data_IF_889350700316
#
_entry.id   IF_889350700316
#
_cell.length_a   1.000
_cell.length_b   1.000
_cell.length_c   1.000
_cell.angle_alpha   90.00
_cell.angle_beta   90.00
_cell.angle_gamma   90.00
#
_symmetry.space_group_name_H-M   'P 1'
#
loop_
_entity.id
_entity.type
_entity.pdbx_description
1 polymer ?
#
# COMPACT_ATOMS: atom_id res chain seq x y z
N UNK A 1 -24.14 20.33 -14.15
CA UNK A 1 -25.16 20.95 -14.67
C UNK A 1 -26.35 21.36 -13.77
N UNK A 2 -26.38 22.68 -13.08
CA UNK A 2 -27.58 23.04 -12.16
C UNK A 2 -28.96 23.40 -13.32
N UNK A 3 -29.99 22.39 -13.23
CA UNK A 3 -31.09 22.95 -13.39
C UNK A 3 -31.69 24.29 -13.37
N UNK A 4 -31.85 25.06 -13.78
CA UNK A 4 -32.81 26.26 -14.15
C UNK A 4 -33.19 26.82 -13.08
N UNK A 5 -33.53 25.90 -12.33
CA UNK A 5 -34.62 26.27 -10.82
C UNK A 5 -34.28 27.03 -9.48
N UNK A 6 -34.53 27.76 -9.40
CA UNK A 6 -34.67 28.75 -7.47
C UNK A 6 -33.87 28.56 -6.78
N UNK A 7 -32.81 27.48 -6.82
CA UNK A 7 -32.05 26.82 -5.64
C UNK A 7 -30.67 26.90 -6.71
N UNK A 8 -30.15 27.15 -7.13
CA UNK A 8 -28.56 27.19 -7.23
C UNK A 8 -28.31 28.31 -6.98
N UNK A 9 -27.05 28.17 -6.32
CA UNK A 9 -26.48 28.59 -5.35
C UNK A 9 -25.45 30.22 -6.36
N UNK A 10 -25.17 29.42 -7.63
CA UNK A 10 -24.29 30.06 -8.91
C UNK A 10 -25.26 31.60 -9.41
N UNK A 11 -26.71 30.86 -9.64
CA UNK A 11 -27.07 31.67 -10.43
C UNK A 11 -28.06 33.12 -8.97
N UNK A 12 -28.20 32.75 -8.05
CA UNK A 12 -29.01 33.38 -6.78
C UNK A 12 -27.48 34.25 -6.55
N UNK A 13 -26.32 34.08 -6.61
CA UNK A 13 -25.28 34.96 -6.26
C UNK A 13 -24.98 35.93 -7.26
N UNK A 14 -25.13 35.40 -9.06
CA UNK A 14 -25.02 36.35 -10.13
C UNK A 14 -26.27 36.94 -10.39
N UNK A 15 -27.22 37.38 -9.34
CA UNK A 15 -28.00 38.18 -9.74
C UNK A 15 -28.04 39.26 -7.99
N UNK A 16 -27.80 39.12 -7.19
CA UNK A 16 -27.57 39.59 -5.66
C UNK A 16 -26.08 40.13 -5.23
N UNK A 17 -25.12 39.11 -5.68
CA UNK A 17 -23.89 39.45 -5.25
C UNK A 17 -23.37 38.71 -4.19
N UNK A 18 -24.48 38.24 -2.88
CA UNK A 18 -24.12 37.60 -2.09
C UNK A 18 -23.52 36.44 -2.35
N UNK A 19 -22.27 36.50 -1.61
CA UNK A 19 -21.52 35.09 -1.16
C UNK A 19 -22.40 34.18 -0.28
N UNK A 20 -22.46 32.49 -1.19
CA UNK A 20 -23.14 31.44 -0.41
C UNK A 20 -22.36 30.56 -0.28
N UNK A 21 -22.35 29.60 0.51
CA UNK A 21 -21.83 28.66 0.51
C UNK A 21 -23.16 27.22 1.44
N UNK A 22 -23.31 26.19 0.00
CA UNK A 22 -24.36 25.37 0.00
C UNK A 22 -23.50 23.97 -0.08
N UNK A 23 -24.21 22.77 0.12
CA UNK A 23 -24.35 21.04 0.18
C UNK A 23 -25.09 21.34 -1.36
N UNK A 24 -24.03 20.24 -2.30
CA UNK A 24 -24.69 20.51 -3.81
C UNK A 24 -24.34 18.47 -3.76
N UNK A 25 -24.74 17.85 -4.77
CA UNK A 25 -24.64 16.68 -5.04
C UNK A 25 -24.03 16.68 -6.43
N UNK A 26 -23.17 16.42 -7.17
CA UNK A 26 -22.45 15.99 -8.35
C UNK A 26 -22.54 14.60 -8.96
N UNK A 27 -22.72 14.40 -10.17
CA UNK A 27 -22.53 13.29 -10.42
C UNK A 27 -21.51 12.55 -11.29
N UNK A 28 -21.16 11.56 -10.25
CA UNK A 28 -19.43 10.37 -10.46
C UNK A 28 -19.44 10.12 -12.38
N UNK A 29 -18.85 10.13 -12.61
CA UNK A 29 -18.94 9.61 -14.22
C UNK A 29 -19.49 8.18 -13.60
N UNK A 30 -19.47 7.15 -12.39
CA UNK A 30 -19.73 5.67 -12.14
C UNK A 30 -21.36 6.08 -12.15
N UNK A 31 -22.04 6.87 -11.90
CA UNK A 31 -23.50 6.91 -12.03
C UNK A 31 -23.87 7.90 -10.43
N UNK A 32 -23.28 7.22 -9.40
CA UNK A 32 -23.18 7.92 -8.19
C UNK A 32 -22.91 9.14 -7.88
N UNK A 33 -23.81 9.95 -6.78
CA UNK A 33 -23.78 11.13 -6.55
C UNK A 33 -22.31 11.26 -5.01
N UNK A 34 -22.03 12.38 -5.32
CA UNK A 34 -20.66 13.28 -4.41
C UNK A 34 -21.25 13.99 -3.54
N UNK A 35 -21.33 14.40 -2.33
CA UNK A 35 -21.82 15.24 -1.89
C UNK A 35 -20.22 16.41 -1.67
N UNK A 36 -20.75 17.77 -1.86
CA UNK A 36 -19.75 18.93 -2.17
C UNK A 36 -20.12 19.75 -1.01
N UNK A 37 -19.13 20.44 -0.91
CA UNK A 37 -19.56 21.91 -0.42
C UNK A 37 -18.74 23.01 -1.47
N UNK A 38 -20.00 23.42 -2.25
CA UNK A 38 -19.64 24.77 -3.01
C UNK A 38 -19.84 26.01 -2.17
N UNK A 39 -19.01 26.85 -2.91
CA UNK A 39 -18.93 28.55 -2.45
C UNK A 39 -18.94 28.87 -3.56
N UNK A 40 -19.81 29.79 -3.64
CA UNK A 40 -19.67 31.17 -4.86
C UNK A 40 -19.63 32.19 -4.36
N UNK A 41 -18.50 32.81 -5.09
CA UNK A 41 -17.94 34.19 -5.25
C UNK A 41 -18.59 34.94 -5.96
N UNK A 42 -19.11 36.05 -5.73
CA UNK A 42 -19.01 37.18 -7.20
C UNK A 42 -17.97 37.46 -8.02
N UNK A 43 -17.77 37.89 -8.95
CA UNK A 43 -16.85 39.23 -9.89
C UNK A 43 -17.35 39.98 -10.34
N UNK A 44 -16.43 41.27 -9.78
CA UNK A 44 -16.87 42.77 -10.13
C UNK A 44 -15.94 43.00 -10.88
N UNK A 45 -16.63 43.95 -11.69
CA UNK A 45 -15.97 45.10 -12.71
C UNK A 45 -16.73 46.52 -12.16
N UNK A 46 -15.84 47.23 -11.66
CA UNK A 46 -16.38 49.01 -11.50
C UNK A 46 -17.68 48.68 -10.75
N UNK A 47 -17.84 47.71 -10.28
CA UNK A 47 -19.12 47.53 -9.22
C UNK A 47 -20.04 46.71 -9.76
N UNK A 48 -20.07 45.97 -10.71
CA UNK A 48 -21.30 45.83 -11.80
C UNK A 48 -20.55 44.12 -11.56
N UNK A 49 -21.45 43.25 -11.37
CA UNK A 49 -21.66 41.41 -11.12
C UNK A 49 -21.23 41.10 -12.90
N UNK A 50 -20.02 41.14 -13.23
CA UNK A 50 -19.65 40.25 -14.68
C UNK A 50 -19.66 38.75 -14.62
N UNK A 51 -19.90 38.11 -13.68
CA UNK A 51 -19.73 36.69 -13.33
C UNK A 51 -19.78 36.44 -11.76
N UNK A 52 -19.29 34.62 -11.48
CA UNK A 52 -19.07 34.33 -10.43
C UNK A 52 -18.43 33.15 -10.61
N UNK A 53 -17.31 33.22 -9.55
CA UNK A 53 -16.67 31.80 -9.26
C UNK A 53 -16.72 31.05 -8.25
N UNK A 54 -16.91 29.32 -8.83
CA UNK A 54 -17.58 28.34 -7.92
C UNK A 54 -16.48 27.59 -7.13
N UNK A 55 -16.16 27.67 -5.92
CA UNK A 55 -15.14 26.49 -5.37
C UNK A 55 -15.78 25.44 -4.50
N UNK A 56 -15.41 24.11 -5.48
CA UNK A 56 -16.31 23.03 -4.71
C UNK A 56 -14.89 22.42 -3.87
N UNK A 57 -15.57 22.26 -2.53
CA UNK A 57 -14.35 21.80 -1.65
C UNK A 57 -15.11 20.55 -0.99
N UNK A 58 -14.81 18.83 -0.90
CA UNK A 58 -15.20 17.90 -0.15
C UNK A 58 -15.72 17.95 0.51
N UNK A 59 -17.23 17.98 1.13
CA UNK A 59 -18.23 18.36 1.90
C UNK A 59 -17.54 17.00 3.15
N UNK A 60 -16.68 17.13 3.64
CA UNK A 60 -16.55 16.27 5.02
C UNK A 60 -17.11 16.98 5.72
N UNK A 61 -17.96 16.21 6.70
CA UNK A 61 -18.72 16.37 8.02
C UNK A 61 -17.60 16.89 8.90
N UNK A 62 -17.19 17.85 9.32
CA UNK A 62 -15.76 18.13 10.56
C UNK A 62 -16.28 17.01 11.38
N UNK A 63 -15.59 16.06 12.17
CA UNK A 63 -15.55 15.59 12.90
C UNK A 63 -16.07 13.92 13.25
N UNK A 64 -16.46 13.92 11.92
CA UNK A 64 -17.34 12.42 12.37
C UNK A 64 -16.95 11.19 11.45
N UNK A 65 -16.39 11.73 9.83
CA UNK A 65 -16.26 11.16 9.24
C UNK A 65 -14.62 10.53 8.61
N UNK A 66 -13.44 11.52 9.32
CA UNK A 66 -12.17 11.44 9.16
C UNK A 66 -11.66 10.54 9.77
N UNK A 67 -12.05 9.98 11.35
CA UNK A 67 -11.56 9.23 11.68
C UNK A 67 -12.32 8.08 10.91
N UNK A 68 -13.93 7.83 10.60
CA UNK A 68 -14.41 6.47 10.15
C UNK A 68 -13.75 6.69 9.05
N UNK A 69 -13.70 7.34 7.75
CA UNK A 69 -12.94 7.06 6.42
C UNK A 69 -10.77 6.61 6.97
N UNK A 70 -10.47 7.30 7.74
CA UNK A 70 -9.09 7.18 7.97
C UNK A 70 -9.43 5.27 8.68
N UNK A 71 -10.17 4.83 9.81
CA UNK A 71 -10.43 3.14 10.05
C UNK A 71 -10.87 2.50 9.12
N UNK A 72 -11.70 3.21 8.39
CA UNK A 72 -11.96 2.48 6.98
C UNK A 72 -11.09 2.31 6.40
N UNK A 73 -10.05 2.99 5.40
CA UNK A 73 -9.58 2.79 4.78
C UNK A 73 -8.05 2.21 5.88
N UNK A 74 -7.76 2.48 6.58
CA UNK A 74 -6.93 1.29 7.25
C UNK A 74 -7.64 0.02 7.93
N UNK A 75 -8.17 -0.30 7.89
CA UNK A 75 -8.88 -1.96 7.91
C UNK A 75 -8.74 -2.34 6.70
N UNK A 76 -9.14 -1.36 5.58
CA UNK A 76 -9.39 -1.60 4.12
C UNK A 76 -7.74 -2.47 3.59
N UNK A 77 -6.87 -1.61 3.84
CA UNK A 77 -5.62 -1.33 3.35
C UNK A 77 -4.35 -2.32 3.76
N UNK A 78 -4.65 -2.36 5.71
CA UNK A 78 -3.46 -3.38 6.41
C UNK A 78 -4.01 -4.70 6.99
N UNK A 79 -3.68 -5.68 7.25
CA UNK A 79 -3.31 -6.91 8.07
C UNK A 79 -4.05 -6.74 9.11
N UNK A 80 -5.00 -7.50 9.63
CA UNK A 80 -5.68 -7.27 11.19
C UNK A 80 -4.85 -7.62 12.39
N UNK A 81 -3.80 -8.76 11.68
CA UNK A 81 -2.65 -9.54 12.56
C UNK A 81 -1.84 -8.35 12.68
N UNK A 82 -1.04 -8.42 11.85
CA UNK A 82 0.71 -7.48 11.56
C UNK A 82 0.15 -6.13 11.79
N UNK A 83 -0.51 -5.62 11.07
CA UNK A 83 -0.99 -4.10 10.96
C UNK A 83 -0.23 -3.82 9.71
N UNK A 84 0.69 -4.60 8.76
CA UNK A 84 1.17 -4.17 7.60
C UNK A 84 0.52 -4.11 6.56
N UNK A 85 1.09 -3.66 5.27
CA UNK A 85 0.25 -3.69 4.16
C UNK A 85 -0.30 -5.00 3.62
N UNK A 86 -1.70 -4.81 3.10
CA UNK A 86 -2.30 -6.08 2.98
C UNK A 86 -2.14 -6.35 1.50
N UNK A 87 -2.58 -7.80 0.89
CA UNK A 87 -2.22 -8.13 -0.32
C UNK A 87 -2.84 -6.60 -1.48
N UNK A 88 -4.31 -6.30 -1.05
CA UNK A 88 -4.74 -5.41 -1.90
C UNK A 88 -4.39 -3.83 -2.26
N UNK A 89 -3.79 -3.58 -0.83
CA UNK A 89 -2.60 -2.51 -0.88
C UNK A 89 -0.91 -2.63 -1.55
N UNK A 90 -0.50 -3.62 -1.28
CA UNK A 90 0.03 -4.14 -2.13
C UNK A 90 0.57 -4.14 -3.51
N UNK A 91 -0.80 -5.15 -3.90
CA UNK A 91 -0.88 -4.64 -5.45
C UNK A 91 -1.44 -3.24 -6.32
N UNK A 92 -2.00 -2.88 -5.19
CA UNK A 92 -1.97 -1.71 -5.68
C UNK A 92 -0.88 -0.40 -5.90
N UNK A 93 0.05 -1.16 -4.94
CA UNK A 93 1.39 0.04 -5.00
C UNK A 93 2.49 -0.44 -6.32
N UNK A 94 2.35 -1.88 -5.98
CA UNK A 94 3.16 -2.45 -7.30
C UNK A 94 2.65 -2.06 -8.68
N UNK A 95 1.61 -2.00 -8.94
CA UNK A 95 0.74 -0.86 -10.13
C UNK A 95 1.23 0.18 -10.31
N UNK A 96 1.62 0.81 -9.38
CA UNK A 96 2.27 2.41 -9.05
C UNK A 96 3.32 2.33 -9.56
N UNK A 97 4.31 1.42 -8.50
CA UNK A 97 5.94 1.07 -9.03
C UNK A 97 6.09 0.60 -10.23
N UNK A 98 5.34 0.08 -11.03
CA UNK A 98 5.32 -0.78 -12.57
C UNK A 98 5.10 1.08 -13.86
N UNK A 99 4.19 1.47 -13.07
CA UNK A 99 4.38 3.05 -13.84
C UNK A 99 5.42 3.58 -13.88
N UNK A 100 5.70 3.72 -12.56
CA UNK A 100 6.64 4.60 -12.27
C UNK A 100 8.07 4.19 -13.46
N UNK A 101 8.37 2.90 -13.07
CA UNK A 101 9.12 2.32 -13.59
C UNK A 101 9.16 2.71 -15.59
N UNK A 102 7.71 2.11 -15.65
CA UNK A 102 7.71 2.81 -17.40
C UNK A 102 8.08 3.86 -17.89
N UNK A 103 7.57 5.13 -17.11
CA UNK A 103 7.58 6.81 -16.85
C UNK A 103 8.99 7.40 -17.26
N UNK A 104 10.12 6.69 -16.36
CA UNK A 104 10.93 7.66 -15.47
C UNK A 104 11.91 6.01 -15.31
N UNK A 105 11.95 5.30 -15.76
CA UNK A 105 12.56 3.89 -15.66
C UNK A 105 13.31 3.87 -14.11
N UNK A 106 12.56 4.54 -13.19
CA UNK A 106 13.01 3.81 -11.83
C UNK A 106 12.85 2.59 -11.24
N UNK A 107 13.88 1.93 -11.21
CA UNK A 107 13.45 0.26 -11.03
C UNK A 107 13.42 -0.19 -9.61
N UNK A 108 12.69 -1.31 -9.60
CA UNK A 108 12.49 -1.34 -8.06
C UNK A 108 12.75 -3.17 -7.74
N UNK A 109 13.09 -3.60 -7.06
CA UNK A 109 13.07 -4.95 -6.10
C UNK A 109 11.47 -5.74 -5.99
N UNK A 110 11.13 -6.68 -6.19
CA UNK A 110 9.93 -7.59 -5.61
C UNK A 110 10.59 -8.83 -4.68
N UNK A 111 10.29 -8.57 -3.41
CA UNK A 111 10.96 -10.18 -2.91
C UNK A 111 9.68 -10.53 -2.76
N UNK A 112 9.31 -11.72 -2.47
CA UNK A 112 8.33 -12.72 -2.31
C UNK A 112 8.93 -13.42 -0.94
N UNK A 113 8.11 -13.82 -0.06
CA UNK A 113 9.17 -13.85 1.44
C UNK A 113 7.74 -15.17 1.76
N UNK A 114 8.64 -16.31 2.51
CA UNK A 114 7.68 -17.24 3.30
C UNK A 114 8.30 -17.89 4.39
N UNK A 115 7.57 -18.24 5.45
CA UNK A 115 8.30 -18.91 6.44
C UNK A 115 8.52 -20.04 6.77
N UNK A 116 9.65 -20.69 6.79
CA UNK A 116 9.96 -21.68 6.73
C UNK A 116 9.07 -22.89 7.94
N UNK A 117 8.83 -23.87 7.05
CA UNK A 117 8.13 -25.45 8.07
C UNK A 117 6.34 -24.30 9.04
N UNK A 118 6.50 -23.44 8.62
CA UNK A 118 5.02 -22.92 9.37
C UNK A 118 4.38 -23.24 10.16
N UNK A 119 3.42 -24.14 9.35
CA UNK A 119 2.35 -25.33 9.59
C UNK A 119 2.94 -26.21 10.71
N UNK A 120 4.32 -26.71 10.27
CA UNK A 120 5.25 -27.75 11.27
C UNK A 120 4.95 -26.67 12.93
N UNK A 121 5.53 -25.11 12.59
CA UNK A 121 5.63 -24.63 13.84
C UNK A 121 4.28 -24.57 14.58
N UNK A 122 3.32 -24.30 13.99
CA UNK A 122 1.85 -23.84 14.94
C UNK A 122 1.30 -25.25 15.62
N UNK A 123 1.71 -26.13 14.61
CA UNK A 123 1.06 -27.72 15.22
C UNK A 123 2.00 -27.76 16.32
N UNK A 124 3.25 -27.74 16.89
CA UNK A 124 3.72 -27.68 17.95
C UNK A 124 3.38 -26.79 18.86
N UNK A 125 3.34 -25.66 18.78
CA UNK A 125 3.18 -24.39 20.05
C UNK A 125 1.79 -23.76 19.30
N UNK A 126 1.11 -24.10 18.83
CA UNK A 126 -0.42 -23.48 18.35
C UNK A 126 -0.27 -22.37 17.68
N UNK A 127 -1.33 -21.91 17.30
CA UNK A 127 -1.72 -20.71 16.54
C UNK A 127 -1.73 -19.39 17.22
N UNK A 128 -1.41 -19.63 17.94
CA UNK A 128 -1.42 -17.93 18.99
C UNK A 128 -0.06 -17.90 19.10
N UNK A 129 0.74 -18.64 18.98
CA UNK A 129 2.60 -18.87 19.31
C UNK A 129 2.74 -18.22 17.52
N UNK A 130 2.27 -18.92 16.55
CA UNK A 130 2.41 -18.56 15.53
C UNK A 130 1.96 -17.01 15.53
N UNK A 131 1.11 -16.67 15.56
CA UNK A 131 0.41 -15.03 15.35
C UNK A 131 1.82 -14.28 16.14
N UNK A 132 2.22 -14.57 17.52
CA UNK A 132 3.24 -13.64 17.68
C UNK A 132 4.43 -13.82 16.82
N UNK A 133 4.89 -15.15 16.44
CA UNK A 133 5.90 -14.48 14.94
C UNK A 133 5.58 -14.00 14.09
N UNK A 134 4.81 -13.93 13.36
CA UNK A 134 4.11 -13.10 12.46
C UNK A 134 4.02 -11.82 12.88
N UNK A 135 3.66 -10.79 13.98
CA UNK A 135 3.77 -9.96 14.46
C UNK A 135 5.04 -9.35 14.67
N UNK A 136 5.72 -10.13 15.46
CA UNK A 136 7.66 -9.80 15.59
C UNK A 136 8.42 -9.51 14.54
N UNK A 137 8.58 -10.48 13.53
CA UNK A 137 8.48 -10.34 12.12
C UNK A 137 8.01 -8.93 11.36
N UNK A 138 7.24 -8.86 11.51
CA UNK A 138 6.26 -7.65 11.34
C UNK A 138 6.87 -6.19 11.53
N UNK A 139 7.13 -6.67 12.85
CA UNK A 139 8.07 -5.25 13.85
C UNK A 139 9.37 -4.68 13.32
N UNK A 140 9.56 -6.39 13.26
CA UNK A 140 11.53 -6.00 12.84
C UNK A 140 11.70 -5.47 11.34
N UNK A 141 11.16 -6.11 10.65
CA UNK A 141 11.03 -5.21 9.14
C UNK A 141 10.84 -4.21 8.74
N UNK A 142 9.56 -3.65 9.80
CA UNK A 142 9.20 -2.10 9.11
C UNK A 142 10.63 -1.22 9.91
N UNK A 143 11.12 -2.16 10.70
CA UNK A 143 12.22 -0.85 11.29
C UNK A 143 13.31 -0.50 10.61
N UNK A 144 13.17 -1.43 9.18
CA UNK A 144 14.91 -1.43 8.49
C UNK A 144 14.13 -0.86 7.12
N UNK A 145 13.30 -0.58 6.86
CA UNK A 145 12.54 -0.39 5.41
C UNK A 145 12.11 1.11 5.39
N UNK A 146 12.81 1.64 4.22
CA UNK A 146 12.76 3.23 3.72
C UNK A 146 11.25 3.59 3.72
N UNK A 147 10.85 5.12 3.80
CA UNK A 147 9.56 5.40 3.56
C UNK A 147 9.02 4.85 2.21
N UNK A 148 9.94 5.51 1.12
CA UNK A 148 9.59 4.62 -0.16
C UNK A 148 9.29 3.27 -0.72
N UNK A 149 9.50 2.57 0.07
CA UNK A 149 9.53 0.77 0.34
C UNK A 149 8.12 0.84 1.14
N UNK A 150 7.63 -0.36 0.65
CA UNK A 150 6.43 -1.43 1.09
C UNK A 150 6.93 -2.86 1.45
N UNK A 151 6.92 -3.12 2.30
CA UNK A 151 6.64 -4.58 2.82
C UNK A 151 5.13 -4.82 3.73
N UNK A 152 4.58 -5.82 3.35
CA UNK A 152 3.23 -6.23 3.59
C UNK A 152 3.16 -7.82 3.66
N UNK A 153 1.77 -7.87 4.32
CA UNK A 153 1.11 -9.68 3.93
C UNK A 153 0.42 -9.87 3.05
N UNK A 154 1.00 -10.87 2.76
CA UNK A 154 0.51 -11.68 1.08
C UNK A 154 -1.11 -12.31 1.35
N UNK A 155 -1.05 -13.36 2.57
CA UNK A 155 -1.32 -14.04 2.89
C UNK A 155 -1.13 -15.30 3.81
N UNK A 156 -1.30 -15.97 5.25
CA UNK A 156 -1.03 -16.75 5.77
C UNK A 156 0.19 -16.33 6.26
N UNK A 157 1.28 -17.42 6.06
CA UNK A 157 2.60 -16.68 6.33
C UNK A 157 3.49 -15.93 5.26
N UNK A 158 2.76 -15.88 4.32
CA UNK A 158 3.37 -15.10 2.75
C UNK A 158 3.39 -13.77 3.33
N UNK A 159 4.41 -13.13 3.09
CA UNK A 159 5.17 -11.36 2.44
C UNK A 159 5.54 -11.15 1.43
N UNK A 160 4.70 -9.88 1.17
CA UNK A 160 5.75 -9.53 -0.47
C UNK A 160 6.36 -8.03 0.26
N UNK A 161 7.80 -7.50 -0.32
CA UNK A 161 8.45 -6.97 -0.21
C UNK A 161 8.61 -5.80 -1.36
N UNK A 162 8.48 -4.72 -1.36
CA UNK A 162 8.98 -3.90 -2.78
C UNK A 162 9.60 -2.62 -2.27
N UNK A 163 11.02 -2.70 -2.87
CA UNK A 163 12.01 -1.81 -2.65
C UNK A 163 12.53 -0.82 -3.86
N UNK A 164 12.47 0.28 -4.07
CA UNK A 164 13.50 0.94 -4.50
C UNK A 164 14.86 0.65 -4.27
N UNK A 165 15.47 0.74 -5.90
CA UNK A 165 16.81 0.58 -5.91
C UNK A 165 17.54 0.89 -6.97
N UNK A 166 18.54 1.67 -7.00
CA UNK A 166 19.05 2.37 -7.61
C UNK A 166 20.03 1.08 -9.11
N UNK A 167 20.47 0.13 -8.46
CA UNK A 167 21.26 -0.92 -9.13
C UNK A 167 20.75 -2.17 -8.98
N UNK A 168 20.80 -3.17 -9.80
CA UNK A 168 20.21 -4.85 -9.93
C UNK A 168 20.88 -5.69 -8.62
N UNK A 169 22.02 -5.53 -7.98
CA UNK A 169 22.39 -6.07 -6.87
C UNK A 169 22.18 -5.55 -5.76
N UNK A 170 21.38 -4.60 -5.41
CA UNK A 170 20.57 -3.79 -4.18
C UNK A 170 19.30 -5.16 -3.33
N UNK A 171 18.93 -5.66 -4.96
CA UNK A 171 17.86 -6.71 -4.68
C UNK A 171 18.47 -7.49 -3.87
N UNK A 172 19.31 -8.28 -3.90
CA UNK A 172 19.89 -9.63 -3.51
C UNK A 172 20.41 -8.69 -1.97
N UNK A 173 21.10 -8.11 -2.02
CA UNK A 173 21.47 -7.49 -0.43
C UNK A 173 20.12 -7.25 0.40
N UNK A 174 18.88 -6.24 -0.56
CA UNK A 174 17.66 -5.86 0.84
C UNK A 174 17.08 -7.75 1.17
N UNK A 175 17.42 -8.51 0.21
CA UNK A 175 16.77 -10.06 0.68
C UNK A 175 17.37 -10.76 1.82
N UNK A 176 18.95 -10.69 1.50
CA UNK A 176 19.63 -11.31 2.38
C UNK A 176 19.75 -10.54 3.72
N UNK A 177 19.48 -9.32 3.72
CA UNK A 177 19.26 -8.50 5.09
C UNK A 177 18.00 -8.82 5.77
N UNK A 178 17.02 -8.69 5.47
CA UNK A 178 15.62 -9.37 5.54
C UNK A 178 15.81 -10.89 6.03
N UNK A 179 16.17 -11.79 5.62
CA UNK A 179 16.65 -12.94 5.55
C UNK A 179 17.04 -13.34 6.83
N UNK A 180 18.53 -12.25 7.33
CA UNK A 180 19.14 -12.88 8.00
C UNK A 180 18.77 -11.96 9.61
N UNK A 181 17.56 -10.91 9.54
CA UNK A 181 16.81 -10.19 10.62
C UNK A 181 16.05 -11.39 11.00
N UNK A 182 15.11 -12.03 10.08
CA UNK A 182 14.76 -13.20 10.69
C UNK A 182 14.85 -14.29 11.42
N UNK A 183 16.14 -14.67 10.81
CA UNK A 183 16.85 -16.01 11.60
C UNK A 183 17.24 -15.85 12.83
N UNK A 184 17.71 -14.00 13.04
CA UNK A 184 18.19 -13.61 14.69
C UNK A 184 16.99 -12.89 15.22
N UNK A 185 15.51 -12.99 14.77
CA UNK A 185 14.84 -12.74 15.78
C UNK A 185 14.05 -13.84 16.27
N UNK A 186 14.24 -13.37 17.68
CA UNK A 186 13.90 -14.34 18.88
C UNK A 186 12.59 -14.21 18.96
N UNK A 187 11.67 -14.98 19.08
CA UNK A 187 10.34 -14.81 19.18
C UNK A 187 10.03 -15.38 21.36
N UNK A 188 9.45 -14.95 22.19
CA UNK A 188 9.16 -15.09 23.33
C UNK A 188 7.74 -16.08 23.65
N UNK A 189 7.64 -17.04 24.22
CA UNK A 189 6.29 -17.71 24.24
C UNK A 189 5.78 -16.91 25.65
N UNK A 190 4.64 -17.33 25.95
CA UNK A 190 3.85 -17.21 27.38
C UNK A 190 4.65 -17.88 28.48
N UNK A 191 5.45 -19.35 28.00
CA UNK A 191 6.23 -19.93 28.93
C UNK A 191 7.64 -19.42 28.69
N UNK A 192 7.90 -18.57 28.50
CA UNK A 192 9.33 -18.05 28.03
C UNK A 192 10.20 -18.46 27.71
N UNK A 193 10.06 -19.80 26.43
CA UNK A 193 10.75 -20.58 26.10
C UNK A 193 11.15 -19.19 24.19
N UNK A 194 12.35 -19.58 24.30
CA UNK A 194 12.91 -18.78 22.75
C UNK A 194 12.55 -19.29 21.58
N UNK A 195 11.79 -19.16 21.04
CA UNK A 195 11.67 -19.65 19.12
C UNK A 195 12.26 -18.53 18.15
N UNK A 196 12.81 -19.49 17.16
CA UNK A 196 12.98 -19.13 16.14
C UNK A 196 12.37 -19.43 15.21
N UNK A 197 12.46 -18.50 13.83
CA UNK A 197 11.80 -19.62 12.66
C UNK A 197 12.51 -18.93 11.21
N UNK A 198 13.01 -19.28 10.61
CA UNK A 198 13.64 -18.61 9.24
C UNK A 198 12.86 -18.38 8.00
N UNK A 199 13.04 -17.61 7.03
CA UNK A 199 12.19 -17.76 5.94
C UNK A 199 13.08 -17.91 4.58
N UNK A 200 12.19 -17.97 3.62
CA UNK A 200 12.64 -18.33 2.00
C UNK A 200 12.66 -17.49 1.17
N UNK A 201 13.33 -16.76 0.49
CA UNK A 201 12.93 -15.42 -0.23
C UNK A 201 13.14 -15.90 -1.63
N UNK A 202 12.34 -15.38 -2.69
CA UNK A 202 12.38 -15.10 -4.14
C UNK A 202 12.40 -13.45 -4.21
N UNK A 203 13.85 -13.00 -4.87
CA UNK A 203 14.20 -11.50 -5.41
C UNK A 203 14.18 -11.82 -6.69
N UNK A 204 13.33 -10.95 -7.33
CA UNK A 204 13.64 -10.46 -8.67
C UNK A 204 13.73 -8.98 -8.92
N UNK A 205 14.28 -8.10 -10.26
CA UNK A 205 13.75 -7.08 -10.62
C UNK A 205 12.79 -6.73 -11.46
N UNK A 206 12.52 -5.81 -11.44
CA UNK A 206 11.22 -5.06 -12.58
C UNK A 206 12.51 -4.88 -13.96
N UNK A 207 11.31 -5.51 -14.91
CA UNK A 207 11.61 -5.24 -16.47
C UNK A 207 10.41 -4.37 -17.53
N UNK A 208 11.01 -4.20 -18.44
CA UNK A 208 10.22 -3.20 -18.82
C UNK A 208 8.79 -3.79 -19.56
N UNK A 209 8.81 -5.08 -19.76
CA UNK A 209 6.81 -5.56 -20.17
C UNK A 209 6.82 -6.22 -18.77
N UNK A 210 7.01 -6.05 -17.56
CA UNK A 210 6.38 -6.74 -16.82
C UNK A 210 4.78 -6.57 -16.31
N UNK A 211 3.69 -7.07 -16.27
CA UNK A 211 2.52 -6.88 -15.42
C UNK A 211 2.62 -7.17 -14.02
N UNK A 212 2.07 -6.69 -13.17
CA UNK A 212 1.75 -7.00 -11.82
C UNK A 212 1.87 -8.61 -11.42
N UNK A 213 1.09 -9.54 -12.32
CA UNK A 213 1.04 -10.73 -12.39
C UNK A 213 2.73 -11.40 -12.65
N UNK A 214 3.12 -11.02 -13.76
CA UNK A 214 4.40 -11.41 -14.15
C UNK A 214 5.56 -11.38 -13.33
N UNK A 215 5.76 -10.26 -12.56
CA UNK A 215 6.68 -10.10 -11.62
C UNK A 215 6.12 -10.83 -10.12
N UNK A 216 5.00 -10.84 -9.32
CA UNK A 216 4.89 -11.31 -8.51
C UNK A 216 4.80 -13.13 -9.12
N UNK A 217 4.41 -14.23 -10.20
CA UNK A 217 5.09 -15.34 -10.48
C UNK A 217 6.16 -15.64 -10.31
N UNK A 218 7.37 -14.77 -10.87
CA UNK A 218 8.60 -14.33 -11.00
C UNK A 218 9.55 -15.06 -9.85
N UNK A 219 8.98 -13.86 -8.72
CA UNK A 219 9.15 -13.79 -7.25
C UNK A 219 9.04 -15.09 -6.14
N UNK A 220 8.02 -15.28 -6.81
CA UNK A 220 7.19 -16.64 -6.35
C UNK A 220 7.89 -17.90 -6.60
N UNK A 221 8.03 -18.13 -7.88
CA UNK A 221 8.95 -19.08 -8.54
C UNK A 221 10.22 -19.39 -7.44
N UNK A 222 10.81 -17.78 -7.78
CA UNK A 222 12.64 -18.11 -6.90
C UNK A 222 12.26 -18.47 -5.52
N UNK A 223 11.34 -18.49 -5.11
CA UNK A 223 11.18 -18.26 -3.39
C UNK A 223 10.51 -20.03 -3.28
N UNK A 224 10.12 -20.61 -4.05
CA UNK A 224 10.10 -21.97 -3.83
C UNK A 224 11.13 -22.97 -4.45
N UNK A 225 11.84 -22.20 -5.27
CA UNK A 225 13.48 -22.70 -5.68
C UNK A 225 14.56 -22.56 -4.26
N UNK A 226 13.85 -21.50 -3.16
CA UNK A 226 14.74 -21.50 -2.06
C UNK A 226 14.11 -22.48 -1.13
N UNK A 227 12.91 -22.87 -0.69
CA UNK A 227 12.40 -24.09 -0.16
C UNK A 227 13.07 -25.32 -0.74
N UNK A 228 13.14 -25.19 -1.93
CA UNK A 228 14.10 -27.01 -2.42
C UNK A 228 14.93 -26.67 -2.54
N UNK A 229 15.95 -25.75 -1.84
CA UNK A 229 17.36 -26.22 -2.33
C UNK A 229 17.60 -26.06 -0.45
N UNK A 230 17.08 -26.08 0.20
CA UNK A 230 17.17 -26.48 1.62
C UNK A 230 16.73 -25.16 2.46
N UNK A 231 16.08 -23.99 2.34
CA UNK A 231 15.15 -23.33 3.35
C UNK A 231 16.31 -22.16 3.44
N UNK A 232 15.93 -21.50 4.08
CA UNK A 232 16.92 -20.41 5.12
C UNK A 232 17.68 -19.50 4.10
N UNK A 233 17.31 -19.20 2.63
CA UNK A 233 18.08 -18.71 1.65
C UNK A 233 17.05 -17.96 0.81
N UNK A 234 18.02 -17.00 -0.28
CA UNK A 234 17.38 -15.66 -0.93
C UNK A 234 17.52 -16.87 -2.68
N UNK A 235 17.03 -16.53 -3.13
CA UNK A 235 17.01 -17.27 -4.71
C UNK A 235 16.56 -16.01 -5.80
N UNK A 236 17.20 -15.84 -6.48
CA UNK A 236 17.49 -14.44 -7.55
C UNK A 236 17.97 -15.09 -8.76
N UNK A 237 16.98 -14.59 -9.56
CA UNK A 237 17.47 -14.22 -11.30
C UNK A 237 18.00 -13.27 -11.65
N UNK A 238 18.43 -12.36 -11.05
CA UNK A 238 19.21 -11.09 -11.28
C UNK A 238 20.77 -11.75 -10.93
N UNK A 239 21.63 -11.43 -11.93
CA UNK A 239 23.21 -11.87 -12.60
C UNK A 239 23.61 -11.03 -11.80
N UNK A 240 25.14 -11.48 -11.16
CA UNK A 240 25.78 -10.64 -10.57
C UNK A 240 26.48 -9.33 -11.36
N UNK A 241 26.04 -9.87 -12.59
CA UNK A 241 27.10 -9.17 -13.37
C UNK A 241 26.10 -7.86 -14.33
N UNK A 242 26.40 -6.61 -13.25
CA UNK A 242 25.73 -5.17 -14.05
C UNK A 242 26.59 -4.19 -12.92
N UNK A 243 27.77 -4.28 -12.57
CA UNK A 243 28.68 -3.22 -11.50
C UNK A 243 28.95 -2.30 -12.87
#
# INVERSE_FOLDING_TARGET
>A
VCSSDLGCPLFATNIDGVVRTERVFVRHKNGYRIPLLTTVYPIRENGVIVGSVEIFTRNSPKAYDDNLIENLSEKAMHDSLTKLPNRSYLESFLQYKLSEYQRFSKRFALLFVDIDHFRVFNNTYGHDVGDLVLTDIAKSIVNIIKKDDMFGRWGGEEFVGIFSINRNYEASAIAERIRHLVENTVVTNSDGQELKVTISVGVTVSKPQDTPDDIIKRADSLMYQSKHNGRNMVSTDVSAENI
#
